data_IF_566289659883
#
_entry.id   IF_566289659883
#
_cell.length_a   1.000
_cell.length_b   1.000
_cell.length_c   1.000
_cell.angle_alpha   90.00
_cell.angle_beta   90.00
_cell.angle_gamma   90.00
#
_symmetry.space_group_name_H-M   'P 1'
#
loop_
_entity.id
_entity.type
_entity.pdbx_description
1 polymer ?
#
# COMPACT_ATOMS: atom_id res chain seq x y z
N UNK A 1 -3.54 -2.33 0.79
CA UNK A 1 -4.41 -1.99 -0.15
C UNK A 1 -3.68 -0.55 -0.69
N UNK A 2 -3.04 -0.54 -2.08
CA UNK A 2 -2.68 0.56 -2.45
C UNK A 2 -3.67 1.56 -2.51
N UNK A 3 -3.54 2.61 -2.27
CA UNK A 3 -4.40 4.18 -2.32
C UNK A 3 -4.16 5.11 -2.77
N UNK A 4 -3.05 4.84 -4.05
CA UNK A 4 -2.41 5.82 -4.86
C UNK A 4 -1.46 6.79 -4.73
N UNK A 5 -0.69 7.74 -5.26
CA UNK A 5 -0.27 8.84 -4.87
C UNK A 5 -0.89 9.65 -4.18
N UNK A 6 -0.67 11.01 -3.75
CA UNK A 6 -0.89 12.00 -3.39
C UNK A 6 -1.85 12.85 -4.62
N UNK A 7 -2.86 13.40 -4.59
CA UNK A 7 -3.78 13.97 -5.52
C UNK A 7 -2.77 14.97 -6.11
N UNK A 8 -2.88 15.09 -7.70
CA UNK A 8 -3.88 14.76 -8.19
C UNK A 8 -3.79 12.92 -8.69
N UNK A 9 -2.28 12.89 -8.26
CA UNK A 9 -1.87 11.72 -9.20
C UNK A 9 -2.53 10.30 -8.72
N UNK A 10 -3.56 10.52 -8.13
CA UNK A 10 -4.38 9.33 -7.39
C UNK A 10 -5.02 8.31 -8.44
N UNK A 11 -5.53 7.07 -8.16
CA UNK A 11 -6.10 5.97 -9.02
C UNK A 11 -6.51 4.91 -7.88
N UNK A 12 -7.81 4.31 -8.35
CA UNK A 12 -8.95 4.11 -7.73
C UNK A 12 -8.00 2.87 -6.78
N UNK A 13 -8.54 2.57 -5.54
CA UNK A 13 -7.77 1.98 -4.89
C UNK A 13 -7.46 0.58 -5.00
N UNK A 14 -6.66 -0.16 -4.99
CA UNK A 14 -6.59 -1.95 -5.77
C UNK A 14 -5.95 -2.42 -4.46
N UNK A 15 -6.06 -3.74 -4.61
CA UNK A 15 -5.65 -4.88 -3.94
C UNK A 15 -4.61 -5.47 -5.03
N UNK A 16 -3.27 -5.43 -3.86
CA UNK A 16 -2.61 -6.42 -4.91
C UNK A 16 -1.56 -7.73 -4.47
N UNK A 17 -1.73 -8.44 -4.69
CA UNK A 17 -1.48 -9.81 -4.21
C UNK A 17 -0.25 -9.84 -4.71
N UNK A 18 0.78 -10.99 -3.62
CA UNK A 18 2.22 -10.77 -4.06
C UNK A 18 1.96 -12.18 -4.08
N UNK A 19 1.22 -13.31 -3.88
CA UNK A 19 1.32 -14.39 -3.80
C UNK A 19 2.56 -15.40 -3.18
N UNK A 20 3.09 -15.93 -3.47
CA UNK A 20 4.53 -16.97 -3.03
C UNK A 20 5.83 -15.85 -3.30
N UNK A 21 5.73 -14.58 -4.48
CA UNK A 21 7.07 -13.50 -4.14
C UNK A 21 6.57 -12.48 -3.28
N UNK A 22 8.07 -11.91 -2.82
CA UNK A 22 8.16 -11.16 -1.74
C UNK A 22 8.11 -9.31 -1.94
N UNK A 23 7.55 -9.09 -3.46
CA UNK A 23 7.93 -7.67 -4.37
C UNK A 23 6.46 -7.56 -4.85
N UNK A 24 5.82 -6.59 -5.22
CA UNK A 24 4.66 -6.38 -6.51
C UNK A 24 4.82 -4.91 -6.78
N UNK A 25 4.91 -3.81 -7.82
CA UNK A 25 4.53 -2.84 -7.93
C UNK A 25 2.89 -2.85 -8.78
N UNK A 26 2.63 -1.47 -8.21
CA UNK A 26 1.08 -0.85 -8.53
C UNK A 26 1.11 -0.64 -9.83
N UNK A 27 0.73 -1.03 -10.93
CA UNK A 27 0.42 -0.86 -12.46
C UNK A 27 0.37 0.66 -12.46
N UNK A 28 -0.14 1.56 -11.60
CA UNK A 28 -0.56 2.99 -12.19
C UNK A 28 -0.08 3.45 -11.02
N UNK A 29 0.69 3.81 -9.65
CA UNK A 29 1.85 4.55 -9.08
C UNK A 29 2.89 4.16 -9.16
N UNK A 30 2.93 3.43 -9.82
CA UNK A 30 4.52 2.26 -9.68
C UNK A 30 5.28 2.41 -8.46
N UNK A 31 4.48 2.14 -7.03
CA UNK A 31 4.96 1.97 -5.91
C UNK A 31 5.11 0.99 -5.56
N UNK A 32 6.42 0.55 -5.31
CA UNK A 32 6.87 -1.05 -4.98
C UNK A 32 6.77 -1.28 -3.59
N UNK A 33 6.23 -2.12 -3.17
CA UNK A 33 5.50 -2.96 -2.30
C UNK A 33 6.70 -4.25 -2.06
N UNK A 34 7.18 -4.09 -1.14
CA UNK A 34 7.92 -5.54 -0.38
C UNK A 34 7.78 -5.59 0.61
N UNK A 35 7.90 -7.24 1.06
CA UNK A 35 7.65 -7.88 2.51
C UNK A 35 8.85 -7.98 3.05
N UNK A 36 8.93 -7.70 4.33
CA UNK A 36 10.19 -8.02 4.93
C UNK A 36 9.49 -7.94 6.09
N UNK A 37 10.58 -9.49 6.34
CA UNK A 37 10.05 -10.29 7.76
C UNK A 37 9.95 -9.46 9.21
N UNK A 38 10.88 -8.72 8.95
CA UNK A 38 11.70 -7.88 10.47
C UNK A 38 10.99 -6.41 10.54
N UNK A 39 9.41 -6.34 9.88
CA UNK A 39 8.86 -5.30 10.27
C UNK A 39 7.72 -5.43 10.76
N UNK A 40 6.86 -4.89 11.47
CA UNK A 40 5.64 -5.44 12.58
C UNK A 40 4.81 -4.88 11.16
N UNK A 41 3.46 -5.44 11.18
CA UNK A 41 2.51 -5.32 10.51
C UNK A 41 1.98 -3.83 10.38
N UNK A 42 2.27 -3.13 11.24
CA UNK A 42 1.92 -1.43 10.84
C UNK A 42 3.50 -0.85 11.02
N UNK A 43 4.56 -1.11 10.73
CA UNK A 43 5.27 -0.44 10.26
C UNK A 43 5.91 -0.53 8.90
N UNK A 44 6.55 0.46 8.63
CA UNK A 44 6.35 1.08 7.10
C UNK A 44 8.34 1.85 6.80
N UNK A 45 8.84 1.13 5.81
CA UNK A 45 10.04 1.97 5.32
C UNK A 45 9.61 2.60 4.04
N UNK A 46 9.67 4.13 3.85
CA UNK A 46 9.68 5.08 4.78
C UNK A 46 8.59 5.04 5.77
N UNK A 47 9.05 5.32 7.46
CA UNK A 47 8.21 5.09 8.44
C UNK A 47 6.84 6.10 8.27
N UNK A 48 5.91 5.96 8.89
CA UNK A 48 4.58 6.29 8.98
C UNK A 48 3.39 6.50 7.37
N UNK A 49 4.08 5.05 6.60
CA UNK A 49 3.31 5.77 5.13
C UNK A 49 2.33 4.34 5.21
N UNK A 50 1.92 4.30 6.96
CA UNK A 50 0.53 3.48 6.54
C UNK A 50 -0.42 3.82 6.60
N UNK A 51 -1.39 3.67 5.88
CA UNK A 51 -2.88 3.99 5.77
C UNK A 51 -4.18 4.10 6.74
N UNK A 52 -4.11 4.86 7.62
CA UNK A 52 -5.35 4.79 8.59
C UNK A 52 -6.68 5.19 7.78
N UNK A 53 -7.46 3.99 7.59
CA UNK A 53 -8.94 3.91 7.11
C UNK A 53 -9.55 5.03 7.86
N UNK A 54 -10.27 6.08 7.67
CA UNK A 54 -11.45 6.76 8.14
C UNK A 54 -12.37 5.70 8.94
N UNK A 55 -12.54 5.89 9.93
CA UNK A 55 -13.87 4.79 10.62
C UNK A 55 -15.34 4.55 9.92
N UNK A 56 -15.55 5.59 9.44
CA UNK A 56 -17.11 6.26 8.84
C UNK A 56 -16.96 5.63 7.01
N UNK A 57 -16.42 4.41 6.73
CA UNK A 57 -16.21 4.61 5.18
C UNK A 57 -16.56 3.39 4.65
N UNK A 58 -16.52 1.80 5.52
CA UNK A 58 -16.91 0.92 5.34
C UNK A 58 -18.35 0.52 5.08
N UNK A 59 -18.92 1.29 4.17
CA UNK A 59 -20.17 0.83 3.34
C UNK A 59 -19.57 0.77 1.77
#
# INVERSE_FOLDING_TARGET
MCVGANPPFDHPHVFLDMGDESEVVCPYCSTLYRYNAQLHADETVPAGCVYEAPADKAA
#
